data_IF_264600728924
#
_entry.id   IF_264600728924
#
_cell.length_a   1.000
_cell.length_b   1.000
_cell.length_c   1.000
_cell.angle_alpha   90.00
_cell.angle_beta   90.00
_cell.angle_gamma   90.00
#
_symmetry.space_group_name_H-M   'P 1'
#
loop_
_entity.id
_entity.type
_entity.pdbx_description
1 polymer ?
#
# COMPACT_ATOMS: atom_id res chain seq x y z
N UNK A 1 -8.56 21.30 6.08
CA UNK A 1 -9.01 19.50 5.69
C UNK A 1 -10.11 19.07 5.12
N UNK A 2 -9.75 18.06 3.94
CA UNK A 2 -10.44 18.61 2.67
C UNK A 2 -10.45 16.76 2.72
N UNK A 3 -12.07 16.44 1.90
CA UNK A 3 -12.46 14.74 2.01
C UNK A 3 -11.24 14.17 1.69
N UNK A 4 -10.94 14.60 0.42
CA UNK A 4 -9.62 13.78 -0.58
C UNK A 4 -8.88 13.43 0.30
N UNK A 5 -8.37 14.20 1.47
CA UNK A 5 -7.38 13.91 2.22
C UNK A 5 -7.64 12.74 3.15
N UNK A 6 -8.38 13.16 3.79
CA UNK A 6 -9.02 12.19 4.62
C UNK A 6 -9.36 10.38 3.85
N UNK A 7 -9.71 10.36 2.73
CA UNK A 7 -10.08 9.31 2.17
C UNK A 7 -9.02 8.78 1.70
N UNK A 8 -8.24 9.44 0.84
CA UNK A 8 -6.90 8.97 0.67
C UNK A 8 -5.95 8.85 1.69
N UNK A 9 -5.86 9.49 2.57
CA UNK A 9 -5.42 8.65 4.52
C UNK A 9 -5.81 7.43 4.65
N UNK A 10 -7.38 7.55 4.96
CA UNK A 10 -7.65 5.98 5.26
C UNK A 10 -7.60 5.03 4.04
N UNK A 11 -7.50 5.00 2.92
CA UNK A 11 -7.47 4.05 2.18
C UNK A 11 -5.49 3.37 2.59
N UNK A 12 -4.80 4.49 2.39
CA UNK A 12 -3.45 4.54 2.40
C UNK A 12 -3.28 3.40 4.14
N UNK A 13 -4.14 3.42 5.25
CA UNK A 13 -4.00 2.71 6.36
C UNK A 13 -4.45 1.43 6.27
N UNK A 14 -5.58 1.41 5.16
CA UNK A 14 -6.56 -0.13 4.84
C UNK A 14 -5.36 -0.37 4.27
N UNK A 15 -4.84 -0.09 3.28
CA UNK A 15 -3.94 -1.10 2.67
C UNK A 15 -2.56 -1.29 3.58
N UNK A 16 -2.09 -0.30 4.09
CA UNK A 16 -1.27 -1.01 5.10
C UNK A 16 -1.06 -2.30 5.51
N UNK A 17 -2.60 -2.62 6.51
CA UNK A 17 -3.31 -3.08 7.21
C UNK A 17 -3.13 -4.91 6.35
N UNK A 18 -3.49 -4.53 5.32
CA UNK A 18 -3.50 -5.55 4.39
C UNK A 18 -1.81 -6.11 3.99
N UNK A 19 -1.46 -5.14 3.49
CA UNK A 19 0.65 -5.63 3.35
C UNK A 19 0.92 -6.20 4.58
N UNK A 20 0.80 -6.06 5.93
CA UNK A 20 1.22 -5.75 7.15
C UNK A 20 0.90 -7.64 7.08
N UNK A 21 -0.08 -8.21 6.74
CA UNK A 21 -0.75 -9.87 6.59
C UNK A 21 0.39 -10.09 5.22
N UNK A 22 -0.50 -9.70 4.41
CA UNK A 22 -0.30 -10.05 2.89
C UNK A 22 1.76 -10.38 2.68
N UNK A 23 2.25 -9.65 3.35
CA UNK A 23 3.87 -9.68 2.87
C UNK A 23 4.23 -10.89 3.95
N UNK A 24 4.15 -11.11 4.89
CA UNK A 24 4.66 -12.28 5.67
C UNK A 24 3.46 -13.45 5.56
N UNK A 25 2.59 -14.03 4.78
CA UNK A 25 1.98 -14.71 4.41
C UNK A 25 2.88 -15.31 2.65
N UNK A 26 3.00 -14.26 2.25
CA UNK A 26 3.25 -14.37 0.70
C UNK A 26 5.10 -14.96 0.41
N UNK A 27 5.68 -14.18 1.87
CA UNK A 27 6.84 -14.59 1.94
C UNK A 27 7.46 -16.48 2.61
N UNK A 28 6.03 -16.81 3.33
CA UNK A 28 6.05 -18.31 4.00
C UNK A 28 5.35 -19.58 2.85
N UNK A 29 5.16 -18.91 1.49
CA UNK A 29 4.36 -20.07 0.37
C UNK A 29 5.36 -20.36 -0.50
N UNK A 30 5.50 -21.73 0.04
CA UNK A 30 6.20 -22.38 -1.09
C UNK A 30 6.23 -22.68 -2.27
N UNK A 31 5.32 -22.57 -2.33
CA UNK A 31 4.41 -22.65 -3.98
C UNK A 31 4.63 -21.88 -5.34
N UNK A 32 4.94 -20.81 -5.22
CA UNK A 32 5.01 -19.76 -6.42
C UNK A 32 5.83 -18.47 -5.65
N UNK A 33 6.93 -18.77 -4.90
CA UNK A 33 7.65 -17.32 -5.26
C UNK A 33 7.71 -16.60 -6.07
N UNK A 34 7.85 -16.46 -7.42
CA UNK A 34 8.05 -15.97 -8.38
C UNK A 34 6.90 -15.21 -8.27
N UNK A 35 5.38 -15.50 -8.78
CA UNK A 35 4.54 -15.10 -8.74
C UNK A 35 4.07 -13.90 -7.43
N UNK A 36 4.65 -14.11 -6.17
CA UNK A 36 4.51 -13.74 -4.78
C UNK A 36 5.46 -12.69 -4.99
N UNK A 37 6.87 -12.60 -5.30
CA UNK A 37 7.57 -11.67 -5.34
C UNK A 37 7.12 -10.24 -6.51
N UNK A 38 6.83 -10.68 -7.61
CA UNK A 38 6.14 -9.74 -8.65
C UNK A 38 4.69 -8.74 -7.91
N UNK A 39 4.14 -9.63 -7.60
CA UNK A 39 3.00 -9.27 -6.50
C UNK A 39 3.30 -8.12 -5.47
N UNK A 40 4.29 -8.46 -4.51
CA UNK A 40 4.84 -8.05 -3.14
C UNK A 40 5.70 -6.44 -4.08
N UNK A 41 5.94 -6.58 -4.85
CA UNK A 41 6.99 -5.22 -6.15
C UNK A 41 5.70 -4.42 -6.36
N UNK A 42 4.83 -4.70 -6.81
CA UNK A 42 3.39 -4.06 -7.66
C UNK A 42 3.07 -3.28 -6.40
N UNK A 43 2.43 -4.26 -5.16
CA UNK A 43 2.20 -3.80 -3.78
C UNK A 43 2.80 -2.51 -3.43
N UNK A 44 3.97 -2.97 -3.45
CA UNK A 44 5.05 -1.61 -2.63
C UNK A 44 5.00 -0.33 -3.43
N UNK A 45 5.19 -0.66 -4.97
CA UNK A 45 4.98 0.69 -5.98
C UNK A 45 3.49 0.97 -5.46
N UNK A 46 2.52 0.83 -5.53
CA UNK A 46 1.28 1.25 -4.71
C UNK A 46 1.47 2.11 -3.61
N UNK A 47 1.33 1.54 -2.63
CA UNK A 47 2.19 1.75 -1.12
C UNK A 47 3.09 2.79 -1.49
N UNK A 48 4.30 3.30 -1.99
CA UNK A 48 4.65 4.38 -2.22
C UNK A 48 4.04 5.83 -3.06
N UNK A 49 3.16 5.03 -4.17
CA UNK A 49 1.97 6.05 -5.05
C UNK A 49 1.58 6.46 -3.74
N UNK A 50 0.25 5.75 -2.96
CA UNK A 50 -0.53 6.61 -2.13
C UNK A 50 0.51 7.42 -0.76
N UNK A 51 1.36 6.59 -0.47
CA UNK A 51 2.31 8.20 0.24
C UNK A 51 1.95 9.42 -0.56
N UNK A 52 3.11 9.44 -1.52
CA UNK A 52 3.28 10.58 -2.29
C UNK A 52 1.80 11.54 -2.71
N UNK A 53 0.75 10.58 -2.55
CA UNK A 53 -0.51 11.25 -3.10
C UNK A 53 -1.12 12.17 -1.85
N UNK A 54 -1.08 11.44 -0.77
CA UNK A 54 -1.13 11.90 0.67
C UNK A 54 -0.79 13.26 0.96
N UNK A 55 0.80 13.10 1.00
CA UNK A 55 1.73 13.80 1.20
C UNK A 55 1.39 15.08 0.34
N UNK A 56 1.90 15.01 -0.81
CA UNK A 56 1.32 15.65 -2.37
C UNK A 56 -0.42 16.44 -1.77
N UNK A 57 -1.25 16.06 -1.21
CA UNK A 57 -2.72 16.58 -1.08
C UNK A 57 -2.34 17.57 0.02
N UNK A 58 -1.60 16.96 1.12
CA UNK A 58 -1.53 17.84 2.75
C UNK A 58 -0.82 19.11 2.64
N UNK A 59 0.11 19.73 1.10
CA UNK A 59 0.51 20.92 0.73
C UNK A 59 -0.79 21.78 0.57
N UNK A 60 -2.26 20.98 -0.30
CA UNK A 60 -2.99 21.67 -0.57
C UNK A 60 -4.61 21.97 0.00
N UNK A 61 -4.48 21.18 1.46
CA UNK A 61 -5.52 21.27 2.23
C UNK A 61 -5.57 21.92 3.47
#
# INVERSE_FOLDING_TARGET
MSILLQLSLLVLVLYSLIMVIAVPVLYSSSSDWSRAKNLLLIASFLWVGLVALVGGLSFLA
#
